data_IF_153933921268
#
_entry.id   IF_153933921268
#
_cell.length_a   1.000
_cell.length_b   1.000
_cell.length_c   1.000
_cell.angle_alpha   90.00
_cell.angle_beta   90.00
_cell.angle_gamma   90.00
#
_symmetry.space_group_name_H-M   'P 1'
#
loop_
_entity.id
_entity.type
_entity.pdbx_description
1 polymer ?
#
# COMPACT_ATOMS: atom_id res chain seq x y z
N UNK A 1 -13.24 -26.76 79.48
CA UNK A 1 -13.04 -27.57 78.08
C UNK A 1 -13.41 -26.37 77.40
N UNK A 2 -12.32 -25.70 76.30
CA UNK A 2 -13.01 -24.79 75.07
C UNK A 2 -11.50 -24.88 74.59
N UNK A 3 -11.40 -25.55 72.72
CA UNK A 3 -10.30 -26.25 72.24
C UNK A 3 -9.86 -25.24 71.18
N UNK A 4 -8.99 -24.29 71.07
CA UNK A 4 -8.82 -23.62 70.03
C UNK A 4 -8.43 -23.71 68.67
N UNK A 5 -9.53 -22.89 68.04
CA UNK A 5 -9.97 -22.92 66.77
C UNK A 5 -8.82 -22.67 65.67
N UNK A 6 -8.10 -21.93 66.36
CA UNK A 6 -7.21 -20.97 65.75
C UNK A 6 -6.51 -21.49 64.78
N UNK A 7 -5.77 -22.77 65.20
CA UNK A 7 -5.03 -22.94 64.21
C UNK A 7 -4.87 -23.52 62.80
N UNK A 8 -6.20 -23.85 62.41
CA UNK A 8 -6.46 -24.15 60.85
C UNK A 8 -6.13 -23.35 59.64
N UNK A 9 -5.74 -22.30 60.00
CA UNK A 9 -5.85 -21.41 58.52
C UNK A 9 -4.90 -20.59 58.31
N UNK A 10 -3.71 -20.61 58.57
CA UNK A 10 -2.30 -20.00 58.73
C UNK A 10 -2.08 -20.78 57.29
N UNK A 11 -2.43 -20.18 55.96
CA UNK A 11 -2.02 -20.29 54.63
C UNK A 11 -0.92 -19.62 54.40
N UNK A 12 0.19 -20.71 54.39
CA UNK A 12 1.64 -20.14 54.12
C UNK A 12 1.57 -19.52 52.25
N UNK A 13 1.54 -18.11 52.66
CA UNK A 13 1.75 -17.28 51.11
C UNK A 13 2.87 -16.73 50.52
N UNK A 14 3.69 -17.98 50.09
CA UNK A 14 5.34 -17.58 49.84
C UNK A 14 4.95 -17.45 48.39
N UNK A 15 5.62 -15.62 48.68
CA UNK A 15 5.85 -14.40 47.30
C UNK A 15 7.46 -15.15 46.88
N UNK A 16 7.35 -14.43 45.66
CA UNK A 16 8.08 -14.79 44.91
C UNK A 16 8.99 -13.89 45.39
N UNK A 17 10.10 -14.15 45.16
CA UNK A 17 11.76 -13.29 45.44
C UNK A 17 12.35 -12.63 44.74
N UNK A 18 12.97 -11.64 44.99
CA UNK A 18 13.73 -10.33 43.93
C UNK A 18 14.69 -11.63 42.92
N UNK A 19 15.43 -12.36 43.51
CA UNK A 19 16.17 -13.23 42.42
C UNK A 19 15.16 -13.70 41.89
N UNK A 20 14.17 -14.19 42.33
CA UNK A 20 13.53 -14.81 40.50
C UNK A 20 12.95 -14.36 39.72
N UNK A 21 12.25 -13.09 40.16
CA UNK A 21 12.06 -11.69 39.93
C UNK A 21 13.07 -11.39 38.36
N UNK A 22 14.05 -11.38 38.87
CA UNK A 22 15.31 -10.73 38.87
C UNK A 22 15.90 -11.48 37.48
N UNK A 23 15.68 -12.99 36.94
CA UNK A 23 16.42 -13.91 36.30
C UNK A 23 14.86 -13.89 34.92
N UNK A 24 14.12 -13.68 35.46
CA UNK A 24 12.17 -13.85 34.67
C UNK A 24 12.87 -12.34 33.04
N UNK A 25 13.18 -11.50 34.27
CA UNK A 25 13.27 -10.21 33.11
C UNK A 25 14.09 -10.05 32.44
N UNK A 26 15.65 -10.71 33.00
CA UNK A 26 16.51 -11.00 32.09
C UNK A 26 16.43 -12.04 31.00
N UNK A 27 15.44 -13.17 31.21
CA UNK A 27 15.39 -14.10 30.23
C UNK A 27 13.99 -12.99 28.98
N UNK A 28 13.49 -12.36 29.93
CA UNK A 28 12.18 -11.57 29.15
C UNK A 28 13.01 -10.86 27.86
N UNK A 29 14.04 -9.68 28.44
CA UNK A 29 14.86 -8.73 27.85
C UNK A 29 15.56 -9.38 27.01
N UNK A 30 16.02 -10.81 26.75
CA UNK A 30 16.49 -11.67 25.68
C UNK A 30 15.48 -11.60 24.29
N UNK A 31 14.44 -12.07 24.95
CA UNK A 31 13.52 -12.44 23.96
C UNK A 31 13.18 -11.43 23.42
N UNK A 32 12.94 -10.16 23.95
CA UNK A 32 12.81 -9.21 23.23
C UNK A 32 13.82 -9.08 22.26
N UNK A 33 14.71 -8.87 22.52
CA UNK A 33 16.09 -8.40 21.47
C UNK A 33 15.72 -9.20 20.08
N UNK A 34 15.16 -10.38 20.18
CA UNK A 34 15.09 -11.42 19.22
C UNK A 34 14.21 -11.31 18.33
N UNK A 35 12.88 -11.11 19.09
CA UNK A 35 11.54 -10.72 18.39
C UNK A 35 11.31 -9.74 17.46
N UNK A 36 11.74 -8.47 18.00
CA UNK A 36 11.75 -7.35 17.48
C UNK A 36 11.55 -7.10 16.07
N UNK A 37 13.34 -7.54 15.42
CA UNK A 37 14.04 -7.33 14.32
C UNK A 37 12.95 -8.05 13.47
N UNK A 38 12.87 -9.52 13.53
CA UNK A 38 11.68 -10.00 12.65
C UNK A 38 10.43 -9.43 12.10
N UNK A 39 10.24 -9.00 12.98
CA UNK A 39 8.01 -8.31 12.25
C UNK A 39 8.84 -7.06 11.53
N UNK A 40 9.69 -6.16 11.71
CA UNK A 40 9.90 -5.27 10.65
C UNK A 40 10.55 -5.36 9.17
N UNK A 41 10.86 -6.21 8.84
CA UNK A 41 11.64 -6.64 7.52
C UNK A 41 10.48 -7.56 7.05
N UNK A 42 9.56 -8.14 7.77
CA UNK A 42 8.53 -8.56 6.81
C UNK A 42 7.26 -7.78 6.31
N UNK A 43 7.44 -6.75 7.15
CA UNK A 43 6.61 -5.72 6.71
C UNK A 43 6.54 -4.79 5.51
N UNK A 44 8.20 -4.10 5.15
CA UNK A 44 8.34 -3.60 4.07
C UNK A 44 8.67 -4.60 3.01
N UNK A 45 8.75 -6.00 2.84
CA UNK A 45 8.71 -6.84 1.87
C UNK A 45 7.22 -6.44 1.39
N UNK A 46 6.02 -6.82 2.65
CA UNK A 46 4.78 -7.10 2.14
C UNK A 46 4.56 -5.42 1.41
N UNK A 47 4.69 -4.67 2.19
CA UNK A 47 4.25 -2.83 1.20
C UNK A 47 4.74 -2.40 0.35
N UNK A 48 5.78 -3.16 0.08
CA UNK A 48 6.65 -3.04 -1.15
C UNK A 48 6.27 -3.94 -2.55
N UNK A 49 5.81 -5.34 -2.34
CA UNK A 49 4.93 -6.05 -2.71
C UNK A 49 3.20 -5.45 -3.14
N UNK A 50 2.81 -5.21 -2.50
CA UNK A 50 0.92 -4.25 -2.31
C UNK A 50 1.66 -2.74 -3.09
N UNK A 51 2.79 -1.89 -3.27
CA UNK A 51 2.92 -1.10 -4.44
C UNK A 51 3.25 -1.48 -5.70
N UNK A 52 3.71 -2.68 -5.70
CA UNK A 52 4.31 -3.61 -7.21
C UNK A 52 2.90 -4.29 -7.85
N UNK A 53 1.87 -4.33 -6.61
CA UNK A 53 0.58 -4.75 -7.42
C UNK A 53 -0.14 -3.79 -7.66
N UNK A 54 -0.26 -2.38 -6.69
CA UNK A 54 -1.03 -1.61 -7.00
C UNK A 54 -0.83 -0.77 -8.18
N UNK A 55 0.74 -0.85 -8.37
CA UNK A 55 0.90 -0.09 -9.98
C UNK A 55 0.46 -0.63 -10.73
N UNK A 56 1.05 -2.49 -10.68
CA UNK A 56 0.70 -3.25 -11.69
C UNK A 56 -1.17 -2.97 -12.06
N UNK A 57 -1.66 -3.34 -11.18
CA UNK A 57 -3.24 -3.43 -11.48
C UNK A 57 -3.80 -1.67 -11.96
N UNK A 58 -3.41 -0.59 -11.54
CA UNK A 58 -3.51 0.62 -11.97
C UNK A 58 -2.97 1.15 -13.41
N UNK A 59 -1.57 0.05 -13.73
CA UNK A 59 -1.60 0.40 -15.16
C UNK A 59 -2.29 -0.67 -16.18
N UNK A 60 -2.65 -1.63 -15.86
CA UNK A 60 -3.59 -2.41 -16.33
C UNK A 60 -5.06 -1.39 -16.71
N UNK A 61 -5.66 -0.69 -15.85
CA UNK A 61 -6.84 -0.23 -15.97
C UNK A 61 -6.78 1.56 -16.33
N UNK A 62 -5.33 1.97 -16.75
CA UNK A 62 -5.49 2.91 -17.47
C UNK A 62 -5.34 2.53 -18.86
N UNK A 63 -4.49 1.13 -19.13
CA UNK A 63 -4.42 0.55 -20.71
C UNK A 63 -6.35 0.39 -20.76
N UNK A 64 -6.96 -0.09 -20.14
CA UNK A 64 -8.54 -0.18 -20.42
C UNK A 64 -8.93 1.18 -20.86
N UNK A 65 -9.12 2.14 -19.65
CA UNK A 65 -9.28 3.27 -19.93
C UNK A 65 -8.99 3.67 -21.27
N UNK A 66 -7.47 3.16 -21.54
CA UNK A 66 -6.83 4.01 -23.04
C UNK A 66 -7.32 3.56 -24.29
N UNK A 67 -8.24 2.01 -24.13
CA UNK A 67 -9.41 0.90 -25.33
C UNK A 67 -10.33 1.53 -25.25
N UNK A 68 -11.01 1.88 -24.38
CA UNK A 68 -12.27 2.93 -23.98
C UNK A 68 -12.19 4.18 -24.33
N UNK A 69 -11.71 4.53 -24.33
CA UNK A 69 -11.48 5.94 -24.63
C UNK A 69 -10.67 6.01 -26.15
N UNK A 70 -10.51 5.72 -27.01
CA UNK A 70 -9.59 5.79 -27.91
C UNK A 70 -10.10 7.29 -29.15
N UNK A 71 -11.04 7.88 -29.03
CA UNK A 71 -11.40 9.39 -29.35
C UNK A 71 -10.16 10.16 -28.85
N UNK A 72 -9.80 10.29 -27.22
CA UNK A 72 -9.55 10.92 -27.19
C UNK A 72 -8.03 11.07 -27.04
N UNK A 73 -7.27 10.14 -28.17
CA UNK A 73 -5.60 10.11 -28.53
C UNK A 73 -5.76 10.71 -29.84
N UNK A 74 -6.98 10.60 -30.44
CA UNK A 74 -6.67 10.74 -32.24
C UNK A 74 -7.03 12.32 -32.69
N UNK A 75 -8.14 13.41 -31.65
CA UNK A 75 -8.25 14.34 -31.17
C UNK A 75 -7.97 15.37 -30.30
N UNK A 76 -6.85 16.23 -30.82
CA UNK A 76 -6.30 17.40 -30.37
C UNK A 76 -6.72 17.86 -28.67
N UNK A 77 -8.16 17.79 -28.34
CA UNK A 77 -9.19 19.07 -27.20
C UNK A 77 -9.90 17.84 -26.62
N UNK A 78 -9.92 16.88 -27.13
CA UNK A 78 -10.95 15.88 -26.68
C UNK A 78 -10.22 15.37 -25.33
N UNK A 79 -10.41 15.68 -24.21
CA UNK A 79 -10.13 14.71 -22.94
C UNK A 79 -8.87 15.77 -22.27
N UNK A 80 -8.33 16.87 -23.14
CA UNK A 80 -7.07 17.38 -22.59
C UNK A 80 -7.13 18.40 -20.72
N UNK A 81 -8.35 18.32 -20.34
CA UNK A 81 -8.09 18.37 -19.19
C UNK A 81 -7.61 17.04 -17.92
N UNK A 82 -7.67 16.17 -18.40
CA UNK A 82 -7.75 14.59 -17.66
C UNK A 82 -6.03 14.21 -18.34
N UNK A 83 -5.57 14.12 -19.73
CA UNK A 83 -4.36 13.68 -20.42
C UNK A 83 -4.01 15.01 -20.42
N UNK A 84 -2.36 14.47 -20.06
CA UNK A 84 -1.01 15.48 -20.39
C UNK A 84 -0.65 14.82 -21.84
N UNK A 85 0.31 15.39 -22.86
CA UNK A 85 0.84 15.06 -24.00
C UNK A 85 2.23 14.77 -23.19
N UNK A 86 2.72 13.51 -23.76
CA UNK A 86 4.02 13.39 -23.20
C UNK A 86 5.10 12.83 -24.39
N UNK A 87 6.76 13.28 -24.44
CA UNK A 87 7.64 13.32 -25.33
C UNK A 87 8.97 12.42 -24.40
N UNK A 88 9.44 11.91 -25.12
CA UNK A 88 9.36 11.73 -26.66
C UNK A 88 8.47 10.52 -26.68
N UNK A 89 7.30 10.87 -27.95
CA UNK A 89 6.54 9.89 -28.55
C UNK A 89 7.13 9.25 -29.72
N UNK A 90 7.11 8.12 -29.88
CA UNK A 90 7.76 7.03 -31.36
C UNK A 90 6.53 7.60 -31.98
N UNK A 91 6.62 8.43 -33.42
CA UNK A 91 5.76 8.70 -34.27
C UNK A 91 4.90 8.08 -35.17
N UNK A 92 5.00 6.70 -35.01
CA UNK A 92 3.52 5.68 -34.80
C UNK A 92 2.71 5.50 -33.75
N UNK A 93 3.03 6.05 -32.71
CA UNK A 93 1.89 6.31 -31.73
C UNK A 93 1.18 7.80 -31.11
N UNK A 94 0.22 7.56 -30.62
CA UNK A 94 0.00 8.66 -29.62
C UNK A 94 0.26 8.59 -28.48
N UNK A 95 1.13 9.29 -27.33
CA UNK A 95 1.20 9.30 -26.22
C UNK A 95 0.54 10.49 -25.34
N UNK A 96 -0.12 9.78 -24.19
CA UNK A 96 -0.35 10.73 -23.26
C UNK A 96 -0.58 9.94 -22.52
N UNK A 97 -0.16 11.05 -20.97
CA UNK A 97 -0.17 10.30 -19.41
C UNK A 97 -1.59 10.50 -18.89
N UNK A 98 -2.35 9.57 -17.93
CA UNK A 98 -3.05 10.05 -17.32
C UNK A 98 -2.57 9.96 -15.73
N UNK A 99 -2.98 10.48 -14.77
CA UNK A 99 -3.04 10.71 -13.30
C UNK A 99 -3.77 9.47 -12.79
N UNK A 100 -3.22 8.65 -11.65
CA UNK A 100 -4.33 7.30 -10.63
C UNK A 100 -5.28 8.24 -10.14
N UNK A 101 -5.27 9.64 -9.92
CA UNK A 101 -6.36 10.16 -8.97
C UNK A 101 -7.67 10.53 -10.07
N UNK A 102 -7.28 10.53 -11.62
CA UNK A 102 -8.28 10.88 -12.94
C UNK A 102 -8.58 9.66 -12.81
N UNK A 103 -7.67 8.00 -13.03
CA UNK A 103 -8.46 7.13 -12.94
C UNK A 103 -9.16 6.87 -12.20
N UNK A 104 -9.02 7.00 -11.12
CA UNK A 104 -10.11 6.77 -9.70
C UNK A 104 -11.26 7.89 -10.17
N UNK A 105 -11.33 8.72 -10.60
CA UNK A 105 -12.68 9.54 -10.71
C UNK A 105 -13.05 8.81 -11.79
N UNK A 106 -12.78 8.56 -12.88
CA UNK A 106 -13.21 8.26 -13.80
C UNK A 106 -14.07 6.26 -13.28
N UNK A 107 -13.62 5.91 -12.14
CA UNK A 107 -14.06 4.93 -11.68
C UNK A 107 -13.40 3.57 -12.22
N UNK A 108 -12.36 3.73 -13.07
CA UNK A 108 -11.33 2.51 -13.22
C UNK A 108 -10.39 1.63 -12.04
N UNK A 109 -10.67 2.87 -11.10
CA UNK A 109 -9.77 2.21 -9.72
C UNK A 109 -9.94 3.37 -8.59
N UNK A 110 -10.59 2.35 -7.23
CA UNK A 110 -10.52 2.67 -6.25
C UNK A 110 -9.70 3.93 -5.78
N UNK A 111 -10.60 4.58 -4.58
CA UNK A 111 -9.27 5.45 -3.90
C UNK A 111 -9.28 4.60 -2.12
N UNK A 112 -8.04 4.30 -1.67
CA UNK A 112 -7.98 3.78 -0.45
C UNK A 112 -8.73 4.48 0.74
N UNK A 113 -9.06 5.88 0.33
CA UNK A 113 -9.61 7.18 1.25
C UNK A 113 -10.69 7.68 0.38
N UNK A 114 -11.81 7.00 0.46
CA UNK A 114 -13.15 7.71 -0.64
C UNK A 114 -13.20 9.15 -0.31
N UNK A 115 -13.26 9.27 0.84
CA UNK A 115 -13.68 10.78 1.27
C UNK A 115 -12.57 11.81 1.22
N UNK A 116 -11.36 11.34 1.53
CA UNK A 116 -10.18 12.40 0.78
C UNK A 116 -9.69 11.66 -0.42
N UNK A 117 -10.30 11.63 -1.44
CA UNK A 117 -9.93 10.82 -2.55
C UNK A 117 -8.48 10.60 -2.89
N UNK A 118 -7.90 9.77 -1.87
CA UNK A 118 -6.31 9.49 -1.70
C UNK A 118 -6.14 8.23 -2.15
N UNK A 119 -4.84 8.27 -3.01
CA UNK A 119 -4.23 6.73 -2.89
C UNK A 119 -3.09 7.39 -2.39
N UNK A 120 -2.47 5.82 -1.39
CA UNK A 120 -1.95 6.04 -0.73
C UNK A 120 -0.58 4.85 -1.15
N UNK A 121 0.45 5.32 -0.99
CA UNK A 121 1.93 4.61 -1.35
C UNK A 121 1.84 3.79 -0.01
N UNK A 122 1.63 2.32 0.11
CA UNK A 122 2.39 1.60 0.93
C UNK A 122 3.24 1.58 1.84
N UNK A 123 4.45 2.13 1.53
CA UNK A 123 6.03 1.82 1.54
C UNK A 123 6.09 3.02 2.40
N UNK A 124 5.26 3.93 1.97
CA UNK A 124 6.20 5.80 2.52
C UNK A 124 5.09 6.93 2.73
N UNK A 125 3.77 5.84 2.81
CA UNK A 125 2.50 6.40 3.53
C UNK A 125 2.22 7.75 2.64
N UNK A 126 2.91 7.74 1.19
CA UNK A 126 2.23 9.66 0.94
C UNK A 126 1.42 9.15 -0.20
N UNK A 127 0.87 10.48 -0.62
CA UNK A 127 -0.18 10.76 -1.75
C UNK A 127 0.73 10.22 -3.21
N UNK A 128 0.16 8.95 -3.88
CA UNK A 128 0.17 8.10 -5.00
C UNK A 128 -0.53 9.39 -6.09
N UNK A 129 -1.56 10.06 -5.73
CA UNK A 129 -2.75 10.35 -6.88
C UNK A 129 -2.27 11.01 -8.06
N UNK A 130 -1.31 11.95 -7.84
CA UNK A 130 -0.66 12.74 -8.70
C UNK A 130 0.74 11.60 -9.38
N UNK A 131 0.85 10.63 -9.29
CA UNK A 131 1.39 8.99 -9.97
C UNK A 131 0.95 8.75 -11.61
N UNK A 132 1.73 8.94 -12.50
CA UNK A 132 0.86 8.94 -14.01
C UNK A 132 1.30 7.92 -14.73
N UNK A 133 0.45 7.16 -15.46
CA UNK A 133 1.13 5.94 -16.46
C UNK A 133 0.90 6.68 -17.95
N UNK A 134 1.86 6.82 -18.45
CA UNK A 134 1.70 7.28 -19.78
C UNK A 134 1.21 5.75 -20.78
N UNK A 135 -0.09 5.88 -21.38
CA UNK A 135 -0.23 5.43 -22.41
C UNK A 135 -0.19 5.57 -24.15
N UNK A 136 -0.10 4.53 -24.89
CA UNK A 136 0.87 4.74 -26.30
C UNK A 136 0.04 3.78 -26.54
N UNK A 137 -0.85 4.73 -27.79
CA UNK A 137 -1.99 4.11 -28.36
C UNK A 137 -1.48 4.02 -30.23
N UNK A 138 -1.04 3.16 -30.31
CA UNK A 138 -0.23 2.42 -32.29
C UNK A 138 -1.66 3.68 -33.19
N UNK A 139 -1.02 3.89 -33.91
CA UNK A 139 -1.97 4.68 -35.10
C UNK A 139 -2.25 4.11 -36.02
N UNK A 140 -2.28 2.78 -36.55
CA UNK A 140 -2.85 2.10 -37.66
C UNK A 140 -4.08 0.74 -36.59
N UNK A 141 -2.96 0.25 -35.73
CA UNK A 141 -3.75 -0.67 -35.34
C UNK A 141 -4.41 -0.65 -33.96
N UNK A 142 -4.35 0.82 -33.54
CA UNK A 142 -5.05 1.08 -32.51
C UNK A 142 -4.92 0.52 -31.03
N UNK A 143 -3.65 -0.52 -31.11
CA UNK A 143 -3.02 -1.71 -29.94
C UNK A 143 -2.67 -0.36 -28.94
N UNK A 144 -3.50 -0.34 -27.65
CA UNK A 144 -2.93 0.37 -26.77
C UNK A 144 -1.88 -0.42 -25.51
N UNK A 145 -0.93 0.09 -25.30
CA UNK A 145 -0.23 -0.28 -23.84
C UNK A 145 0.36 1.04 -23.13
N UNK A 146 0.89 0.80 -21.88
CA UNK A 146 0.89 1.52 -21.11
C UNK A 146 2.79 1.54 -19.74
N UNK A 147 3.09 2.64 -19.56
CA UNK A 147 4.27 2.22 -18.57
C UNK A 147 4.28 3.52 -17.66
N UNK A 148 4.88 3.40 -16.30
CA UNK A 148 5.20 4.56 -15.58
C UNK A 148 5.97 5.24 -15.61
N UNK A 149 5.86 6.59 -15.78
CA UNK A 149 7.13 7.68 -15.81
C UNK A 149 7.70 7.30 -14.43
#
# INVERSE_FOLDING_TARGET
MYTNYKELMMKNKKGFTLSEILAVIIILSLLLVIAVPASQGIASKVNEKLLSTKKSVSLSAAILWGQDNLSCFQATNVCSSILQNESPCDSNFYCRSISLASLAAEGYIEYDDEDKKLITNPVNKKSMNDLRVVIKVHKENKNVTGFYK
#
